data_IF_696618849798
#
_entry.id   IF_696618849798
#
_cell.length_a   1.000
_cell.length_b   1.000
_cell.length_c   1.000
_cell.angle_alpha   90.00
_cell.angle_beta   90.00
_cell.angle_gamma   90.00
#
_symmetry.space_group_name_H-M   'P 1'
#
loop_
_entity.id
_entity.type
_entity.pdbx_description
1 polymer ?
#
# COMPACT_ATOMS: atom_id res chain seq x y z
N UNK A 1 5.56 -16.77 1.67
CA UNK A 1 5.21 -15.59 1.49
C UNK A 1 4.88 -14.89 2.86
N UNK A 2 5.48 -13.85 3.28
CA UNK A 2 4.66 -13.37 3.98
C UNK A 2 3.72 -12.57 4.26
N UNK A 3 2.05 -13.15 4.58
CA UNK A 3 1.02 -12.48 4.29
C UNK A 3 1.10 -11.25 4.85
N UNK A 4 0.68 -10.76 4.46
CA UNK A 4 0.55 -9.12 5.04
C UNK A 4 -0.94 -9.01 5.44
N UNK A 5 -1.28 -8.01 6.54
CA UNK A 5 -2.95 -7.99 7.00
C UNK A 5 -3.37 -6.27 6.94
N UNK A 6 -4.33 -6.21 6.34
CA UNK A 6 -4.87 -5.06 6.37
C UNK A 6 -6.17 -5.13 6.90
N UNK A 7 -6.85 -3.84 7.72
CA UNK A 7 -7.65 -3.88 8.94
C UNK A 7 -9.26 -3.26 7.94
N UNK A 8 -9.95 -3.76 8.47
CA UNK A 8 -11.29 -3.10 7.87
C UNK A 8 -11.96 -1.97 8.64
N UNK A 9 -12.39 -0.56 7.95
CA UNK A 9 -12.58 0.28 8.68
C UNK A 9 -11.34 1.41 8.77
N UNK A 10 -10.35 0.88 8.12
CA UNK A 10 -9.45 1.85 7.55
C UNK A 10 -8.26 1.74 8.96
N UNK A 11 -6.97 1.78 8.39
CA UNK A 11 -5.84 2.14 8.98
C UNK A 11 -4.62 2.36 8.45
N UNK A 12 -3.46 2.20 8.90
CA UNK A 12 -2.37 3.19 8.75
C UNK A 12 -1.22 2.07 7.62
N UNK A 13 -0.96 2.10 6.40
CA UNK A 13 -0.23 1.63 5.51
C UNK A 13 1.19 2.18 5.57
N UNK A 14 1.84 1.41 6.03
CA UNK A 14 3.19 1.32 6.10
C UNK A 14 4.45 0.97 5.17
N UNK A 15 4.88 1.43 4.07
CA UNK A 15 6.00 1.14 3.28
C UNK A 15 7.45 1.60 3.33
N UNK A 16 8.13 0.73 3.97
CA UNK A 16 10.05 0.94 4.88
C UNK A 16 10.41 0.83 3.53
N UNK A 17 12.05 1.32 3.74
CA UNK A 17 12.96 1.50 2.66
C UNK A 17 12.44 1.66 1.24
N UNK A 18 11.90 2.32 0.84
CA UNK A 18 11.50 3.12 -0.78
C UNK A 18 12.99 3.22 -1.15
N UNK A 19 13.07 2.68 -2.21
CA UNK A 19 14.10 3.20 -2.78
C UNK A 19 14.20 3.06 -4.50
N UNK A 20 14.71 4.27 -5.14
CA UNK A 20 14.83 4.38 -6.32
C UNK A 20 15.38 3.24 -7.23
N UNK A 21 15.06 2.29 -7.99
CA UNK A 21 15.72 1.27 -8.79
C UNK A 21 17.01 1.64 -9.49
N UNK A 22 17.00 2.77 -9.76
CA UNK A 22 17.84 3.12 -11.16
C UNK A 22 19.49 3.34 -10.06
N UNK A 23 19.07 4.15 -8.66
CA UNK A 23 20.03 4.56 -8.12
C UNK A 23 20.62 3.81 -6.53
N UNK A 24 19.50 2.81 -6.61
CA UNK A 24 19.53 2.40 -5.37
C UNK A 24 19.47 2.83 -4.01
N UNK A 25 19.32 4.23 -4.09
CA UNK A 25 19.14 5.15 -3.16
C UNK A 25 17.35 5.38 -2.46
N UNK A 26 17.09 6.11 -1.18
CA UNK A 26 16.23 6.03 -0.61
C UNK A 26 15.49 7.42 -0.89
N UNK A 27 14.13 7.03 -1.34
CA UNK A 27 13.35 7.80 -1.59
C UNK A 27 13.40 8.89 -0.72
N UNK A 28 13.39 10.14 -0.99
CA UNK A 28 12.81 11.41 0.41
C UNK A 28 11.27 12.03 -0.12
N UNK A 29 11.04 12.52 0.46
CA UNK A 29 10.19 13.96 0.86
C UNK A 29 9.92 14.19 -1.01
N UNK A 30 10.37 14.34 -1.85
CA UNK A 30 10.40 14.79 -3.23
C UNK A 30 9.54 13.80 -4.08
N UNK A 31 9.78 12.13 -3.94
CA UNK A 31 9.20 11.37 -4.15
C UNK A 31 7.25 11.33 -4.38
N UNK A 32 6.40 11.28 -5.36
CA UNK A 32 5.02 11.13 -5.27
C UNK A 32 5.00 9.83 -4.80
N UNK A 33 4.49 9.11 -4.05
CA UNK A 33 4.02 8.09 -2.97
C UNK A 33 2.69 7.44 -2.89
N UNK A 34 1.81 6.41 -3.58
CA UNK A 34 0.16 6.23 -3.78
C UNK A 34 0.12 4.44 -3.39
N UNK A 35 -0.86 4.34 -2.47
CA UNK A 35 -1.24 2.96 -2.64
C UNK A 35 -2.13 2.68 -3.13
N UNK A 36 -2.81 1.49 -3.72
CA UNK A 36 -4.27 1.23 -4.29
C UNK A 36 -4.40 -0.51 -3.60
N UNK A 37 -5.64 -0.43 -3.36
CA UNK A 37 -5.95 -1.69 -3.27
C UNK A 37 -6.56 -2.55 -3.94
N UNK A 38 -6.60 -4.13 -4.58
CA UNK A 38 -7.55 -4.23 -5.45
C UNK A 38 -7.95 -5.75 -5.13
N UNK A 39 -9.04 -5.97 -5.72
CA UNK A 39 -10.00 -7.74 -5.43
C UNK A 39 -8.65 -8.48 -5.42
N UNK A 40 -8.64 -9.20 -5.10
CA UNK A 40 -8.20 -10.80 -5.60
C UNK A 40 -9.38 -11.64 -6.31
N UNK A 41 -9.33 -12.14 -7.37
CA UNK A 41 -10.48 -12.83 -8.34
C UNK A 41 -9.56 -13.89 -8.18
N UNK A 42 -10.28 -14.93 -8.44
CA UNK A 42 -9.45 -16.41 -8.11
C UNK A 42 -8.52 -16.72 -9.42
N UNK A 43 -7.71 -17.09 -8.72
CA UNK A 43 -6.22 -17.91 -8.89
C UNK A 43 -4.95 -16.69 -9.37
N UNK A 44 -4.64 -15.56 -8.82
CA UNK A 44 -2.89 -15.43 -9.28
C UNK A 44 -3.41 -14.26 -10.30
N UNK A 45 -4.54 -13.33 -10.94
CA UNK A 45 -4.50 -12.47 -11.54
C UNK A 45 -4.26 -11.03 -11.02
N UNK A 46 -3.51 -10.87 -11.35
CA UNK A 46 -2.89 -8.85 -11.52
C UNK A 46 -4.17 -8.25 -11.93
N UNK A 47 -5.08 -8.21 -11.75
CA UNK A 47 -6.35 -7.42 -12.83
C UNK A 47 -7.61 -7.35 -11.78
N UNK A 48 -7.55 -7.67 -10.77
CA UNK A 48 -9.04 -7.23 -9.85
C UNK A 48 -9.04 -5.67 -9.73
N UNK A 49 -10.42 -5.59 -9.30
CA UNK A 49 -10.93 -4.43 -9.67
C UNK A 49 -10.63 -3.54 -8.38
N UNK A 50 -10.24 -1.90 -8.24
CA UNK A 50 -9.95 -1.25 -7.55
C UNK A 50 -10.88 -1.69 -6.20
N UNK A 51 -10.56 -1.44 -5.09
CA UNK A 51 -11.56 -1.90 -4.29
C UNK A 51 -12.09 -0.18 -3.98
N UNK A 52 -13.26 0.18 -3.68
CA UNK A 52 -13.98 1.51 -3.82
C UNK A 52 -13.46 2.38 -2.40
N UNK A 53 -12.68 3.25 -2.41
CA UNK A 53 -12.50 4.47 -1.96
C UNK A 53 -10.81 3.76 -1.50
N UNK A 54 -10.04 2.91 -2.26
CA UNK A 54 -8.75 2.49 -2.03
C UNK A 54 -7.78 2.52 -2.96
N UNK A 55 -8.26 3.99 -4.09
CA UNK A 55 -7.68 4.05 -5.23
C UNK A 55 -6.80 5.27 -4.99
N UNK A 56 -4.95 4.95 -5.44
CA UNK A 56 -4.36 6.07 -5.53
C UNK A 56 -4.22 6.99 -4.27
N UNK A 57 -4.49 6.50 -3.21
CA UNK A 57 -4.24 6.91 -1.95
C UNK A 57 -3.11 7.65 -1.49
N UNK A 58 -2.36 8.81 -1.31
CA UNK A 58 -1.32 9.77 -1.09
C UNK A 58 -0.66 8.68 0.43
N UNK A 59 0.55 8.53 -0.02
CA UNK A 59 0.93 7.93 0.92
C UNK A 59 2.48 9.56 1.36
N UNK A 60 2.44 10.08 3.02
CA UNK A 60 3.70 10.93 3.56
C UNK A 60 4.75 10.18 3.87
N UNK A 61 5.77 11.20 3.10
CA UNK A 61 7.49 10.57 3.47
C UNK A 61 7.30 11.02 5.13
N UNK A 62 7.94 10.27 5.66
CA UNK A 62 8.71 10.05 7.29
C UNK A 62 9.48 11.14 7.31
N UNK A 63 9.90 12.19 8.15
CA UNK A 63 11.22 12.55 8.01
C UNK A 63 12.04 11.76 8.66
N UNK A 64 13.32 11.93 8.18
CA UNK A 64 14.52 11.35 8.87
C UNK A 64 14.38 10.17 9.05
N UNK A 65 13.93 9.25 7.88
CA UNK A 65 13.91 8.18 7.55
C UNK A 65 14.36 7.72 6.46
N UNK A 66 14.62 6.24 6.84
CA UNK A 66 15.90 5.36 5.65
C UNK A 66 14.25 5.11 4.58
N UNK A 67 14.19 6.50 3.87
CA UNK A 67 12.86 5.94 2.81
C UNK A 67 11.37 5.68 3.78
N UNK A 68 11.00 5.83 4.27
CA UNK A 68 10.02 5.00 4.98
C UNK A 68 8.72 6.21 4.19
N UNK A 69 7.59 5.61 3.55
CA UNK A 69 6.20 6.04 3.69
C UNK A 69 5.45 5.75 4.31
N UNK A 70 3.74 6.90 4.84
CA UNK A 70 3.01 6.04 5.38
C UNK A 70 1.86 6.95 4.99
N UNK A 71 0.74 6.21 4.51
CA UNK A 71 -0.84 6.48 3.89
C UNK A 71 -2.14 5.63 4.98
N UNK A 72 -3.14 6.48 5.08
CA UNK A 72 -4.07 6.06 5.36
C UNK A 72 -5.33 5.39 4.85
N UNK A 73 -5.16 4.34 4.99
CA UNK A 73 -6.59 3.62 3.98
C UNK A 73 -8.11 3.84 4.99
N UNK A 74 -8.95 4.76 3.99
CA UNK A 74 -9.91 5.34 4.38
C UNK A 74 -11.28 4.67 4.80
N UNK A 75 -12.01 5.10 6.12
CA UNK A 75 -12.81 3.75 6.69
C UNK A 75 -13.52 3.24 5.58
N UNK A 76 -14.09 4.15 4.81
CA UNK A 76 -14.98 3.98 3.60
C UNK A 76 -14.82 3.21 2.65
N UNK A 77 -13.40 2.31 2.70
CA UNK A 77 -12.72 1.08 1.82
C UNK A 77 -13.48 0.05 2.31
N UNK A 78 -13.86 -0.52 1.11
CA UNK A 78 -15.18 -1.54 0.80
C UNK A 78 -14.11 -3.01 1.45
N UNK A 79 -13.97 -2.85 2.55
CA UNK A 79 -12.97 -4.16 2.97
C UNK A 79 -13.92 -5.53 3.46
N UNK A 80 -14.06 -6.90 2.58
CA UNK A 80 -14.48 -7.58 3.27
C UNK A 80 -13.76 -8.83 4.04
N UNK A 81 -14.15 -8.85 5.28
CA UNK A 81 -13.34 -9.48 6.37
C UNK A 81 -13.49 -10.91 5.89
N UNK A 82 -11.54 -11.31 6.16
CA UNK A 82 -11.45 -12.66 5.98
C UNK A 82 -10.96 -12.98 4.38
N UNK A 83 -11.10 -11.58 3.40
CA UNK A 83 -10.85 -11.89 1.76
C UNK A 83 -9.51 -11.59 1.59
N UNK A 84 -9.13 -11.28 0.77
CA UNK A 84 -7.52 -11.13 0.50
C UNK A 84 -7.72 -10.49 -0.83
N UNK A 85 -6.51 -9.59 -0.61
CA UNK A 85 -6.64 -8.24 -1.20
C UNK A 85 -5.11 -8.08 -1.70
N UNK A 86 -4.88 -7.45 -3.25
CA UNK A 86 -3.56 -6.80 -3.57
C UNK A 86 -3.45 -5.45 -2.95
N UNK A 87 -2.28 -5.16 -2.12
CA UNK A 87 -1.79 -3.87 -1.97
C UNK A 87 -0.61 -3.84 -2.98
N UNK A 88 -1.12 -2.95 -3.94
CA UNK A 88 -0.34 -1.74 -4.40
C UNK A 88 0.09 -0.83 -3.95
N UNK A 89 1.98 -0.65 -4.11
CA UNK A 89 2.09 1.01 -3.91
C UNK A 89 3.01 0.72 -5.17
N UNK A 90 3.12 2.43 -5.53
CA UNK A 90 3.57 2.67 -6.50
C UNK A 90 4.09 4.19 -6.10
N UNK A 91 5.75 4.18 -6.45
CA UNK A 91 6.07 5.21 -5.90
C UNK A 91 7.38 6.27 -7.42
N UNK A 92 6.97 7.57 -7.41
CA UNK A 92 7.89 7.83 -8.17
C UNK A 92 8.48 8.77 -7.93
N UNK A 93 9.90 8.90 -8.25
CA UNK A 93 10.97 9.56 -7.51
C UNK A 93 10.79 11.14 -8.38
N UNK A 94 11.30 12.19 -7.86
CA UNK A 94 11.27 13.32 -8.62
C UNK A 94 11.47 13.32 -10.24
N UNK A 95 11.19 13.35 -11.17
CA UNK A 95 11.78 13.31 -12.67
C UNK A 95 12.08 11.96 -12.72
N UNK A 96 11.86 10.94 -11.68
CA UNK A 96 12.31 9.68 -12.43
C UNK A 96 11.07 8.53 -12.96
N UNK A 97 11.22 7.26 -13.22
CA UNK A 97 10.01 6.37 -13.82
C UNK A 97 9.26 5.64 -12.33
N UNK A 98 8.36 5.71 -12.18
CA UNK A 98 7.13 5.19 -11.37
C UNK A 98 7.39 3.67 -11.33
N UNK A 99 7.66 3.13 -9.81
CA UNK A 99 8.35 1.91 -9.54
C UNK A 99 7.12 0.87 -8.66
N UNK A 100 6.36 0.13 -9.01
CA UNK A 100 5.04 -0.41 -8.75
C UNK A 100 5.59 -1.88 -7.71
N UNK A 101 5.41 -1.79 -6.52
CA UNK A 101 5.35 -3.24 -5.88
C UNK A 101 4.17 -3.62 -4.93
N UNK A 102 3.73 -4.97 -4.91
CA UNK A 102 2.52 -5.55 -5.01
C UNK A 102 3.08 -6.74 -3.65
N UNK A 103 1.70 -6.81 -3.23
CA UNK A 103 1.76 -7.95 -1.63
C UNK A 103 0.43 -8.33 -1.20
N UNK A 104 0.17 -9.46 -1.22
CA UNK A 104 -1.24 -9.67 -0.95
C UNK A 104 -0.91 -9.80 0.45
N UNK A 105 -2.47 -9.52 0.42
CA UNK A 105 -2.85 -9.05 2.00
C UNK A 105 -4.18 -9.60 2.68
N UNK A 106 -4.37 -10.26 4.05
CA UNK A 106 -5.65 -10.51 4.41
C UNK A 106 -6.33 -9.43 4.95
N UNK A 107 -7.69 -8.98 4.57
CA UNK A 107 -8.33 -8.23 5.82
C UNK A 107 -8.95 -9.06 6.80
N UNK A 108 -8.64 -8.57 7.98
CA UNK A 108 -8.84 -8.81 8.99
C UNK A 108 -9.00 -8.04 9.98
N UNK A 109 -10.01 -7.25 10.54
CA UNK A 109 -10.65 -7.00 11.87
C UNK A 109 -9.74 -6.24 12.90
N UNK A 110 -9.38 -5.04 13.10
CA UNK A 110 -8.91 -3.95 14.18
C UNK A 110 -8.97 -4.75 15.07
N UNK A 111 -8.13 -5.90 16.03
CA UNK A 111 -8.54 -6.45 16.89
C UNK A 111 -8.69 -5.36 18.22
N UNK A 112 -9.70 -4.98 18.77
CA UNK A 112 -9.80 -4.49 20.02
C UNK A 112 -8.76 -5.71 21.15
N UNK A 113 -7.97 -5.29 20.74
CA UNK A 113 -7.00 -6.24 22.73
C UNK A 113 -8.33 -5.54 24.12
N UNK A 114 -8.27 -6.60 24.83
CA UNK A 114 -8.88 -6.32 25.75
C UNK A 114 -8.00 -5.19 26.74
#
# INVERSE_FOLDING_TARGET
MSTGEIYVGGCDIWWEGAKDDATNTYLDGTATVVFSVYETNAADDNNGDVVTGASAVAMSYVASSDGNFVGNLPASASLTRGSWYWLEVTATPSGGVAHTRRRKVKAVDRGFGP
#
